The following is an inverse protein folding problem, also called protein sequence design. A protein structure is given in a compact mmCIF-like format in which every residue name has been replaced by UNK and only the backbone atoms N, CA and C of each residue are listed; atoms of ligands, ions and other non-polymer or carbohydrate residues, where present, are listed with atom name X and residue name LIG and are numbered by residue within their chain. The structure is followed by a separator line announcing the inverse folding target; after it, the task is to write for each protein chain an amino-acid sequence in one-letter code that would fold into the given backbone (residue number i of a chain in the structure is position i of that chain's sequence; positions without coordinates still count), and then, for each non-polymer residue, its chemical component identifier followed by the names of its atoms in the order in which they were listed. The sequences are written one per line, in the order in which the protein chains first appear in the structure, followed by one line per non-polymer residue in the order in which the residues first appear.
data_IF_967285189986
#
_entry.id   IF_967285189986
#
_cell.length_a   1.000
_cell.length_b   1.000
_cell.length_c   1.000
_cell.angle_alpha   90.00
_cell.angle_beta   90.00
_cell.angle_gamma   90.00
#
_symmetry.space_group_name_H-M   'P 1'
#
loop_
_entity.id
_entity.type
_entity.pdbx_description
1 polymer ?
#
# COMPACT_ATOMS: atom_id res chain seq x y z
N UNK A 1 -14.12 -13.28 6.52
CA UNK A 1 -15.38 -13.74 6.02
C UNK A 1 -16.79 -13.22 5.58
N UNK A 2 -16.80 -11.96 6.52
CA UNK A 2 -18.63 -11.40 5.84
C UNK A 2 -17.89 -10.89 3.95
N UNK A 3 -17.48 -9.96 4.05
CA UNK A 3 -16.79 -9.55 2.79
C UNK A 3 -16.93 -10.86 1.90
N UNK A 4 -16.30 -12.09 1.94
CA UNK A 4 -16.65 -13.04 0.98
C UNK A 4 -17.59 -13.70 0.68
N UNK A 5 -18.69 -13.47 1.77
CA UNK A 5 -20.02 -14.58 1.37
C UNK A 5 -20.91 -12.95 0.96
N UNK A 6 -20.86 -11.73 1.31
CA UNK A 6 -21.95 -10.92 0.80
C UNK A 6 -21.33 -10.85 -0.43
N UNK A 7 -20.07 -10.37 -1.15
CA UNK A 7 -19.13 -9.57 -2.53
C UNK A 7 -18.91 -10.73 -2.61
N UNK A 8 -17.72 -11.39 -2.75
CA UNK A 8 -17.05 -12.53 -3.52
C UNK A 8 -18.06 -13.51 -3.89
N UNK A 9 -19.04 -14.31 -3.64
CA UNK A 9 -19.54 -15.42 -3.85
C UNK A 9 -20.67 -14.79 -4.53
N UNK A 10 -21.50 -13.89 -4.79
CA UNK A 10 -22.08 -13.25 -5.18
C UNK A 10 -21.85 -12.53 -6.47
N UNK A 11 -20.37 -11.87 -6.95
CA UNK A 11 -19.39 -11.42 -8.00
C UNK A 11 -20.20 -12.37 -9.49
N UNK A 12 -20.17 -11.91 -10.18
CA UNK A 12 -20.00 -12.37 -11.52
C UNK A 12 -18.69 -12.49 -12.28
N UNK A 13 -17.89 -11.21 -11.72
CA UNK A 13 -16.33 -10.95 -11.82
C UNK A 13 -15.04 -11.93 -10.37
N UNK A 14 -14.13 -12.14 -11.14
CA UNK A 14 -13.28 -12.84 -10.02
C UNK A 14 -12.65 -11.49 -8.99
N UNK A 15 -13.33 -11.36 -8.16
CA UNK A 15 -12.61 -10.50 -6.66
C UNK A 15 -11.95 -11.48 -6.09
N UNK A 16 -10.62 -10.33 -5.41
CA UNK A 16 -9.01 -10.51 -5.40
C UNK A 16 -9.50 -9.48 -4.05
N UNK A 17 -8.81 -10.38 -2.96
CA UNK A 17 -8.67 -8.61 -1.85
C UNK A 17 -6.98 -8.58 -1.23
N UNK A 18 -6.95 -7.54 -0.75
CA UNK A 18 -5.74 -7.21 -0.03
C UNK A 18 -6.42 -7.40 1.43
N UNK A 19 -5.94 -7.96 2.09
CA UNK A 19 -5.88 -7.99 3.89
C UNK A 19 -5.05 -6.94 4.49
N UNK A 20 -5.74 -5.80 5.53
CA UNK A 20 -5.25 -5.03 6.00
C UNK A 20 -5.01 -5.68 7.09
N UNK A 21 -3.49 -5.50 7.54
CA UNK A 21 -3.27 -6.01 8.40
C UNK A 21 -3.52 -5.04 10.23
N UNK A 22 -4.11 -4.01 10.22
CA UNK A 22 -4.90 -3.77 11.06
C UNK A 22 -6.04 -4.40 11.58
N UNK A 23 -6.06 -5.04 12.79
CA UNK A 23 -6.94 -6.36 13.39
C UNK A 23 -8.41 -5.63 12.85
N UNK A 24 -8.84 -4.25 13.08
CA UNK A 24 -10.15 -3.76 12.94
C UNK A 24 -10.68 -3.83 11.25
N UNK A 25 -9.46 -3.84 10.33
CA UNK A 25 -9.60 -3.85 9.08
C UNK A 25 -9.87 -1.64 8.61
N UNK A 26 -10.67 -1.46 7.76
CA UNK A 26 -10.89 -0.08 7.00
C UNK A 26 -11.87 -0.43 7.06
N UNK A 27 -12.89 -0.63 8.17
CA UNK A 27 -14.26 -0.27 8.66
C UNK A 27 -15.15 0.87 7.65
N UNK A 28 -14.46 2.24 7.89
CA UNK A 28 -15.06 2.93 6.98
C UNK A 28 -14.04 3.86 6.49
N UNK A 29 -13.77 5.29 5.99
CA UNK A 29 -12.83 6.04 5.51
C UNK A 29 -12.92 7.22 6.96
N UNK A 30 -13.71 6.78 7.72
CA UNK A 30 -13.56 8.14 9.39
C UNK A 30 -13.47 7.12 10.16
N UNK A 31 -13.29 5.79 10.49
CA UNK A 31 -12.75 4.92 11.39
C UNK A 31 -11.18 5.02 11.32
N UNK A 32 -10.36 5.48 12.17
CA UNK A 32 -8.70 5.00 12.73
C UNK A 32 -8.38 3.57 12.61
N UNK A 33 -7.31 3.16 11.87
CA UNK A 33 -7.14 2.25 11.69
C UNK A 33 -6.00 1.42 13.32
N UNK A 34 -6.16 0.42 13.95
CA UNK A 34 -5.34 0.55 14.89
C UNK A 34 -3.99 -0.16 14.59
N UNK A 35 -2.85 0.95 14.28
CA UNK A 35 -1.94 -0.22 13.95
C UNK A 35 -0.81 -0.76 14.59
N UNK A 36 -0.69 -0.40 16.12
CA UNK A 36 -0.30 -1.27 16.90
C UNK A 36 0.64 -2.22 17.02
N UNK A 37 1.71 -2.26 17.12
CA UNK A 37 2.06 -3.83 16.98
C UNK A 37 1.64 -4.81 17.75
N UNK A 38 1.06 -4.89 18.71
CA UNK A 38 0.58 -5.13 19.87
C UNK A 38 -0.70 -5.70 19.65
N UNK A 39 -1.37 -5.21 18.63
CA UNK A 39 -2.58 -4.75 17.99
C UNK A 39 -3.04 -5.76 16.85
N UNK A 40 -1.60 -5.75 16.25
CA UNK A 40 -1.46 -6.48 15.18
C UNK A 40 -1.66 -8.06 14.83
N UNK A 41 -2.89 -9.26 14.89
CA UNK A 41 -3.04 -10.12 14.63
C UNK A 41 -2.42 -11.35 13.94
N UNK A 42 -1.29 -11.33 13.95
CA UNK A 42 -0.13 -12.31 13.41
C UNK A 42 -0.28 -13.70 13.10
N UNK A 43 -1.10 -14.20 13.99
CA UNK A 43 -1.83 -15.47 13.87
C UNK A 43 -2.97 -15.94 13.18
N UNK A 44 -3.94 -14.80 13.25
CA UNK A 44 -5.39 -14.57 12.49
C UNK A 44 -5.15 -14.34 10.79
N UNK A 45 -4.21 -13.69 10.85
CA UNK A 45 -3.51 -13.25 9.24
C UNK A 45 -3.03 -14.46 9.01
N UNK A 46 -2.00 -14.97 9.69
CA UNK A 46 -1.57 -16.29 8.86
C UNK A 46 -2.38 -17.59 8.65
N UNK A 47 -3.24 -17.63 9.55
CA UNK A 47 -4.68 -18.56 9.73
C UNK A 47 -5.56 -18.06 8.21
N UNK A 48 -5.83 -17.08 7.91
CA UNK A 48 -7.19 -16.54 7.09
C UNK A 48 -6.47 -16.81 5.49
N UNK A 49 -5.14 -16.62 4.92
CA UNK A 49 -4.66 -17.15 4.18
C UNK A 49 -4.60 -18.02 3.08
N UNK A 50 -4.52 -19.62 4.16
CA UNK A 50 -4.89 -20.74 2.91
C UNK A 50 -6.33 -20.88 3.29
N UNK A 51 -7.53 -20.48 3.92
CA UNK A 51 -8.81 -20.43 3.75
C UNK A 51 -9.52 -19.81 2.94
N UNK A 52 -9.35 -18.14 2.56
CA UNK A 52 -8.97 -18.24 1.21
C UNK A 52 -7.99 -17.91 0.25
N UNK A 53 -7.73 -19.28 0.48
CA UNK A 53 -6.71 -19.20 -1.29
C UNK A 53 -6.94 -18.99 -2.37
N UNK A 54 -6.36 -18.23 -2.91
CA UNK A 54 -7.10 -17.33 -4.31
C UNK A 54 -7.80 -16.57 -4.28
N UNK A 55 -8.34 -15.84 -3.33
CA UNK A 55 -9.11 -14.64 -3.27
C UNK A 55 -8.22 -13.65 -1.92
N UNK A 56 -7.39 -14.27 -0.97
CA UNK A 56 -6.51 -13.24 -0.40
C UNK A 56 -5.39 -13.46 -1.10
N UNK A 57 -4.65 -11.98 -1.74
CA UNK A 57 -3.26 -11.71 -2.68
C UNK A 57 -2.69 -11.05 -2.58
N UNK A 58 -2.41 -10.61 -1.49
CA UNK A 58 -1.63 -9.41 -0.81
C UNK A 58 -2.16 -8.97 0.63
N UNK A 59 -0.80 -8.39 1.43
CA UNK A 59 -1.30 -7.79 2.81
C UNK A 59 -1.59 -6.29 2.12
N UNK A 60 -2.43 -5.55 2.75
CA UNK A 60 -2.39 -3.84 2.88
C UNK A 60 -1.53 -3.48 4.10
N UNK A 61 -1.61 -1.68 4.20
CA UNK A 61 -1.57 -0.78 5.04
C UNK A 61 -1.45 0.44 4.33
N UNK A 62 -2.22 0.95 4.92
CA UNK A 62 -2.15 2.68 4.99
C UNK A 62 -1.12 3.53 5.90
N UNK A 63 -0.18 3.69 5.37
CA UNK A 63 1.28 4.34 5.75
C UNK A 63 0.79 5.66 5.71
N UNK A 64 -0.22 6.01 6.12
CA UNK A 64 -0.43 7.75 6.37
C UNK A 64 -0.22 8.34 7.43
N UNK A 65 0.13 9.48 7.58
CA UNK A 65 -0.33 10.22 9.02
C UNK A 65 -1.64 10.30 9.42
N UNK A 66 -2.14 10.35 10.76
CA UNK A 66 -3.17 10.31 11.08
C UNK A 66 -3.66 8.38 11.62
N UNK A 67 -2.79 7.57 10.80
CA UNK A 67 -2.84 6.30 11.33
C UNK A 67 -1.84 5.23 11.70
N UNK A 68 -0.82 5.90 11.18
CA UNK A 68 0.66 5.42 11.37
C UNK A 68 1.14 6.84 12.34
N UNK A 69 1.85 6.84 13.71
CA UNK A 69 2.81 7.36 13.87
C UNK A 69 3.93 8.21 13.09
N UNK A 70 3.79 9.96 13.43
CA UNK A 70 4.64 9.92 12.29
C UNK A 70 6.19 9.53 12.44
N UNK A 71 7.14 9.26 11.47
CA UNK A 71 8.60 8.51 11.67
C UNK A 71 8.27 6.98 12.48
N UNK A 72 7.31 6.29 12.67
CA UNK A 72 7.09 4.94 12.91
C UNK A 72 7.24 4.17 11.93
N UNK A 73 8.24 3.63 11.65
CA UNK A 73 8.52 2.58 10.56
C UNK A 73 7.89 1.13 11.25
N UNK A 74 7.64 0.43 12.20
CA UNK A 74 6.62 -0.57 12.87
C UNK A 74 5.75 -1.31 11.97
N UNK A 75 4.88 -0.94 11.53
CA UNK A 75 3.90 -1.31 11.02
C UNK A 75 4.35 -2.11 9.59
N UNK A 76 5.01 -1.00 9.04
CA UNK A 76 5.45 -1.20 7.38
C UNK A 76 6.50 -2.78 7.35
N UNK A 77 7.63 -2.33 8.84
CA UNK A 77 8.34 -3.20 8.27
C UNK A 77 7.21 -5.20 9.11
N UNK A 78 6.77 -4.82 9.61
CA UNK A 78 5.67 -5.83 10.31
C UNK A 78 4.79 -6.60 9.56
N UNK A 79 4.47 -5.50 7.98
CA UNK A 79 3.41 -5.67 7.53
C UNK A 79 4.82 -7.03 6.10
N UNK A 80 5.75 -5.93 5.79
CA UNK A 80 6.81 -7.01 4.95
C UNK A 80 6.83 -8.30 5.30
N UNK A 81 7.36 -8.28 6.48
CA UNK A 81 8.10 -9.81 7.40
C UNK A 81 7.00 -10.35 7.32
N UNK A 82 5.50 -10.53 7.51
CA UNK A 82 4.25 -10.83 7.20
C UNK A 82 4.00 -12.14 5.91
N UNK A 83 4.57 -10.53 5.35
CA UNK A 83 3.93 -10.77 3.37
C UNK A 83 5.07 -12.02 3.27
N UNK A 84 6.50 -11.62 3.46
CA UNK A 84 7.78 -12.83 3.28
C UNK A 84 7.27 -13.75 3.75
N UNK A 85 6.81 -14.63 5.34
CA UNK A 85 6.13 -15.67 5.38
C UNK A 85 5.50 -16.31 5.48
N UNK A 86 4.21 -15.59 4.40
CA UNK A 86 3.19 -15.79 3.95
C UNK A 86 3.03 -16.30 2.37
N UNK A 87 4.53 -15.58 1.70
CA UNK A 87 5.24 -15.59 0.46
C UNK A 87 4.05 -14.93 -0.52
N UNK A 88 3.17 -13.57 0.18
CA UNK A 88 2.46 -12.78 -0.18
C UNK A 88 3.35 -11.48 -0.73
N UNK A 89 2.89 -10.74 -1.73
CA UNK A 89 3.22 -8.83 -1.69
C UNK A 89 2.79 -8.42 -0.45
N UNK A 90 3.69 -7.09 -0.18
CA UNK A 90 3.03 -6.24 0.68
C UNK A 90 2.32 -4.86 -0.01
N UNK A 91 1.14 -3.80 0.33
CA UNK A 91 1.11 -3.33 -0.25
C UNK A 91 0.78 -2.03 0.49
N UNK A 92 1.65 -0.83 -0.04
CA UNK A 92 1.53 0.29 1.04
C UNK A 92 0.86 0.94 0.50
N UNK A 93 0.36 1.91 1.13
CA UNK A 93 -0.50 2.83 0.57
C UNK A 93 0.44 4.33 1.17
N UNK A 94 0.75 5.58 0.19
CA UNK A 94 1.67 5.94 0.42
C UNK A 94 1.05 8.13 0.36
N UNK A 95 -0.37 7.85 0.38
CA UNK A 95 -0.83 9.44 0.66
C UNK A 95 -0.15 10.00 1.77
N UNK A 96 0.06 10.90 2.13
CA UNK A 96 0.72 12.05 3.43
C UNK A 96 1.99 11.02 4.02
N UNK A 97 2.88 10.02 3.70
CA UNK A 97 3.35 9.14 4.54
C UNK A 97 3.63 9.98 5.79
N UNK A 98 3.36 8.31 6.78
CA UNK A 98 4.28 8.65 8.34
C UNK A 98 5.85 8.71 7.94
N UNK A 99 6.30 8.19 6.97
CA UNK A 99 7.89 7.76 6.88
C UNK A 99 8.18 8.56 5.17
N UNK A 100 9.09 8.89 5.29
CA UNK A 100 9.82 9.26 3.84
C UNK A 100 9.53 8.37 2.73
N UNK A 101 9.00 8.77 1.53
CA UNK A 101 9.22 7.67 0.15
C UNK A 101 10.10 6.93 -0.10
N UNK A 102 11.49 7.28 0.20
CA UNK A 102 12.56 6.82 0.39
C UNK A 102 12.76 5.56 1.42
N UNK A 103 12.40 5.90 2.52
CA UNK A 103 12.77 5.35 3.64
C UNK A 103 11.50 3.53 3.58
N UNK A 104 10.15 4.25 3.21
CA UNK A 104 9.24 3.24 2.78
C UNK A 104 10.14 2.32 1.41
N UNK A 105 10.14 2.65 0.32
CA UNK A 105 10.68 1.89 -0.31
C UNK A 105 11.73 1.24 -0.57
N UNK A 106 12.86 1.66 0.42
CA UNK A 106 13.59 1.13 1.61
C UNK A 106 13.66 -0.15 2.16
N UNK A 107 12.13 -0.42 2.80
CA UNK A 107 11.62 -1.51 3.74
C UNK A 107 10.77 -2.26 2.45
N UNK A 108 10.29 -2.03 1.52
CA UNK A 108 9.35 -2.76 0.22
C UNK A 108 10.58 -3.85 -0.17
N UNK A 109 10.26 -4.86 -0.33
CA UNK A 109 10.74 -6.17 -1.06
C UNK A 109 10.52 -6.36 -2.30
N UNK A 110 11.44 -6.74 -3.38
CA UNK A 110 11.05 -6.87 -4.81
C UNK A 110 9.50 -7.69 -5.06
N UNK A 111 8.78 -7.19 -5.36
CA UNK A 111 7.41 -7.41 -5.81
C UNK A 111 6.23 -6.86 -5.19
N UNK A 112 6.71 -6.00 -3.73
CA UNK A 112 5.54 -5.91 -2.79
C UNK A 112 5.19 -4.25 -3.96
N UNK A 113 4.35 -3.36 -3.56
CA UNK A 113 3.55 -2.39 -3.77
C UNK A 113 3.61 -1.08 -3.31
N UNK A 114 4.65 0.09 -3.98
CA UNK A 114 4.45 1.37 -3.59
C UNK A 114 3.32 1.86 -4.37
N UNK A 115 2.00 2.12 -3.37
CA UNK A 115 1.06 2.80 -3.73
C UNK A 115 0.64 4.41 -4.04
N UNK A 116 -0.11 4.86 -4.60
CA UNK A 116 -0.28 6.13 -4.89
C UNK A 116 0.97 7.08 -5.14
N UNK A 117 2.00 6.40 -6.53
CA UNK A 117 2.99 6.83 -6.57
C UNK A 117 3.15 8.21 -6.74
N UNK A 118 2.00 9.12 -7.11
CA UNK A 118 1.65 10.72 -7.98
C UNK A 118 1.28 11.39 -7.02
N UNK A 119 0.94 10.79 -5.65
CA UNK A 119 0.03 11.59 -4.58
C UNK A 119 1.17 13.20 -4.68
N UNK A 120 0.70 14.19 -3.59
CA UNK A 120 0.93 15.48 -3.53
C UNK A 120 1.37 15.87 -2.27
N UNK A 121 0.63 15.23 -1.00
CA UNK A 121 0.38 15.24 0.47
C UNK A 121 1.60 14.75 0.66
N UNK A 122 2.11 15.93 1.83
CA UNK A 122 3.39 15.28 2.94
C UNK A 122 4.58 14.73 1.92
N UNK A 123 5.08 13.94 2.06
CA UNK A 123 6.54 13.10 1.43
C UNK A 123 6.45 12.81 -0.16
N UNK A 124 6.69 13.09 -0.90
CA UNK A 124 6.22 12.59 -2.67
C UNK A 124 7.50 11.98 -2.61
N UNK A 125 7.86 10.97 -4.03
CA UNK A 125 8.80 10.82 -4.88
C UNK A 125 9.72 11.82 -5.67
N UNK A 126 9.40 12.86 -5.70
CA UNK A 126 10.29 14.18 -5.67
C UNK A 126 10.96 15.12 -4.76
N UNK A 127 11.97 15.04 -4.63
CA UNK A 127 12.57 16.11 -4.35
C UNK A 127 12.56 17.50 -4.65
N UNK A 128 13.38 18.48 -4.01
CA UNK A 128 12.89 20.23 -3.95
C UNK A 128 13.38 20.74 -5.63
N UNK A 129 13.97 19.87 -6.17
CA UNK A 129 13.95 19.91 -7.65
C UNK A 129 13.42 19.40 -8.79
N UNK A 130 12.26 18.91 -8.61
CA UNK A 130 11.10 17.68 -8.88
C UNK A 130 12.30 16.79 -9.37
N UNK A 131 13.02 16.48 -9.38
CA UNK A 131 13.72 15.19 -9.39
C UNK A 131 13.11 13.84 -8.57
N UNK A 132 13.02 13.00 -9.60
CA UNK A 132 12.63 11.45 -9.09
C UNK A 132 13.91 11.09 -8.37
N UNK A 133 13.35 11.23 -6.78
CA UNK A 133 14.51 10.61 -5.27
C UNK A 133 15.37 9.58 -6.33
N UNK A 134 16.81 9.28 -6.03
CA UNK A 134 17.67 8.22 -5.95
C UNK A 134 16.99 6.92 -5.48
N UNK A 135 16.53 6.67 -4.01
CA UNK A 135 16.16 6.15 -3.07
C UNK A 135 14.74 5.03 -3.51
N UNK A 136 14.07 6.00 -4.45
CA UNK A 136 12.78 5.38 -5.50
C UNK A 136 13.40 4.51 -6.80
N UNK A 137 13.97 5.22 -7.25
CA UNK A 137 14.97 4.83 -8.67
C UNK A 137 15.32 3.19 -7.79
N UNK A 138 16.26 3.64 -6.86
CA UNK A 138 17.09 1.90 -6.22
C UNK A 138 15.86 0.68 -6.15
N UNK A 139 14.82 1.52 -5.32
CA UNK A 139 13.78 0.57 -4.77
C UNK A 139 13.08 -0.11 -6.14
N UNK A 140 12.98 0.41 -7.06
CA UNK A 140 12.86 0.09 -8.75
C UNK A 140 13.27 -0.97 -9.04
N UNK A 141 14.88 -0.52 -8.95
CA UNK A 141 15.75 -1.72 -9.48
C UNK A 141 15.93 -3.00 -8.44
N UNK A 142 15.59 -2.68 -7.58
CA UNK A 142 15.20 -3.95 -6.44
C UNK A 142 13.80 -4.82 -7.11
N UNK A 143 13.08 -4.53 -7.34
CA UNK A 143 11.80 -4.92 -8.64
C UNK A 143 10.47 -4.81 -7.21
N UNK A 144 10.50 -3.65 -6.39
CA UNK A 144 9.66 -3.25 -6.07
C UNK A 144 8.61 -2.33 -7.15
N UNK A 145 7.40 -2.70 -6.94
CA UNK A 145 6.76 -1.83 -7.60
C UNK A 145 5.80 -0.75 -7.48
N UNK A 146 5.19 0.03 -8.19
CA UNK A 146 5.13 1.07 -8.19
C UNK A 146 3.24 1.48 -9.07
N UNK A 147 2.55 1.62 -7.86
CA UNK A 147 1.31 2.34 -8.35
C UNK A 147 0.86 3.17 -9.15
N UNK A 148 -0.09 3.81 -9.77
CA UNK A 148 -0.69 4.78 -9.94
C UNK A 148 -1.86 5.44 -8.73
N UNK A 149 -2.82 4.63 -9.04
CA UNK A 149 -3.59 4.18 -7.85
C UNK A 149 -4.15 5.43 -7.74
N UNK A 150 -5.22 6.00 -8.38
CA UNK A 150 -5.14 7.62 -8.80
C UNK A 150 -6.37 7.78 -7.75
N UNK A 151 -7.51 7.27 -7.36
CA UNK A 151 -8.57 7.30 -6.26
C UNK A 151 -9.21 9.07 -6.87
N UNK A 152 -9.53 9.32 -6.04
CA UNK A 152 -10.55 11.28 -6.01
C UNK A 152 -9.14 11.83 -5.28
N UNK A 153 -8.02 11.56 -4.40
CA UNK A 153 -7.56 12.84 -3.84
C UNK A 153 -5.96 12.21 -4.05
N UNK A 154 -5.59 10.93 -4.34
CA UNK A 154 -4.36 10.26 -4.41
C UNK A 154 -3.46 10.90 -5.30
N UNK A 155 -3.88 11.43 -6.61
CA UNK A 155 -2.90 11.84 -7.71
C UNK A 155 -2.62 13.50 -7.88
N UNK A 156 -1.60 13.99 -8.26
CA UNK A 156 -1.22 15.09 -8.86
C UNK A 156 -0.74 15.02 -10.34
N UNK A 157 -1.01 16.02 -10.75
CA UNK A 157 -0.48 16.36 -11.97
C UNK A 157 0.78 16.92 -12.24
N UNK A 158 1.08 17.01 -11.09
CA UNK A 158 2.28 17.90 -10.79
C UNK A 158 3.31 17.20 -10.96
N UNK A 159 3.01 15.68 -10.12
CA UNK A 159 4.06 15.01 -9.71
C UNK A 159 4.29 13.67 -10.43
N UNK A 160 3.12 13.56 -11.33
CA UNK A 160 3.36 12.41 -12.45
C UNK A 160 4.16 13.19 -13.48
N UNK A 161 3.47 14.05 -14.48
CA UNK A 161 4.31 15.16 -15.10
C UNK A 161 6.26 14.86 -15.13
N UNK A 162 6.22 15.44 -13.84
CA UNK A 162 7.33 15.45 -13.56
C UNK A 162 8.22 13.98 -13.45
N UNK A 163 7.36 13.09 -12.93
CA UNK A 163 8.20 11.80 -12.92
C UNK A 163 7.96 10.90 -14.53
N UNK A 164 7.01 11.24 -15.17
CA UNK A 164 7.03 10.78 -16.02
C UNK A 164 7.97 11.67 -17.29
N UNK A 165 8.15 12.65 -17.00
CA UNK A 165 8.96 13.47 -18.03
C UNK A 165 11.17 12.72 -17.97
N UNK A 166 10.71 12.13 -16.66
CA UNK A 166 12.33 11.40 -16.10
C UNK A 166 12.26 9.96 -16.75
N UNK A 167 11.19 9.30 -17.06
CA UNK A 167 10.90 8.18 -17.58
C UNK A 167 10.79 7.06 -16.16
N UNK A 168 10.44 7.80 -15.30
CA UNK A 168 9.54 6.99 -14.25
C UNK A 168 8.18 6.41 -14.42
N UNK A 169 8.14 5.74 -15.04
CA UNK A 169 6.50 5.37 -15.27
C UNK A 169 6.08 4.55 -13.99
N UNK A 170 4.59 4.23 -14.32
CA UNK A 170 3.83 3.17 -13.05
C UNK A 170 4.13 1.82 -13.40
N UNK A 171 4.31 0.89 -12.88
CA UNK A 171 4.51 -0.40 -13.11
C UNK A 171 2.59 -1.26 -13.16
N UNK A 172 1.60 -0.28 -12.67
CA UNK A 172 0.76 -1.34 -12.21
C UNK A 172 -0.58 0.45 -12.15
N UNK A 173 -1.87 0.72 -12.94
CA UNK A 173 -2.59 1.35 -12.81
C UNK A 173 -4.10 0.85 -12.20
N UNK A 174 -4.24 1.33 -10.97
CA UNK A 174 -5.28 0.82 -9.51
C UNK A 174 -6.19 2.24 -9.88
N UNK A 175 -7.22 2.11 -10.08
CA UNK A 175 -8.04 3.45 -10.26
C UNK A 175 -8.64 3.97 -8.47
N UNK A 176 -8.90 2.75 -7.74
CA UNK A 176 -9.10 3.13 -6.18
C UNK A 176 -10.52 4.24 -6.28
N UNK A 177 -11.24 3.77 -6.93
CA UNK A 177 -12.54 4.58 -7.49
C UNK A 177 -13.67 4.32 -6.12
N UNK A 178 -13.98 4.47 -5.34
CA UNK A 178 -14.87 4.68 -4.27
C UNK A 178 -16.08 5.46 -4.51
N UNK A 179 -17.37 4.96 -4.39
CA UNK A 179 -18.57 5.97 -4.08
C UNK A 179 -18.12 7.11 -3.20
N UNK A 180 -18.81 8.15 -3.77
CA UNK A 180 -18.66 9.51 -2.98
C UNK A 180 -20.09 9.14 -2.21
#
# INVERSE_FOLDING_TARGET
PLFHETEVRRSVTRVMAYLNIASAGLLSSVCTEDTKPEHIERELIQNLFPQYRGELVALKLRNSLGIVEKGNETPLRMMTELGEQLGVPAVAHMTDPAISCEKAAKILRPGDVFCHMYQAEGDTILDENGQVKQGIWEARRRGVLFDACNGNANFSFRVAEAAIKQGFLPDLIGSDLTPM
#
